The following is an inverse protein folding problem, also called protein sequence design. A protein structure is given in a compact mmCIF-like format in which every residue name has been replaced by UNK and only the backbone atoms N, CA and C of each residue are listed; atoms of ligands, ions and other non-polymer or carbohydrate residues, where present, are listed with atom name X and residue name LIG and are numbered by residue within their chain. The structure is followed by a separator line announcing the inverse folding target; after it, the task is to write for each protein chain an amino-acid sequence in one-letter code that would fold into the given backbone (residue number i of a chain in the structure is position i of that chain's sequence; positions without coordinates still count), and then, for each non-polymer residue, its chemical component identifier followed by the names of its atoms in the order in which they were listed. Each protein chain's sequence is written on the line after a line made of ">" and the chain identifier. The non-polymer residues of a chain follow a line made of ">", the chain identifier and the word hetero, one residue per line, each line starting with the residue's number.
data_IF_972247807179
#
_entry.id   IF_972247807179
#
_cell.length_a   1.000
_cell.length_b   1.000
_cell.length_c   1.000
_cell.angle_alpha   90.00
_cell.angle_beta   90.00
_cell.angle_gamma   90.00
#
_symmetry.space_group_name_H-M   'P 1'
#
loop_
_entity.id
_entity.type
_entity.pdbx_description
1 polymer ?
#
# COMPACT_ATOMS: atom_id res chain seq x y z
N UNK A 1 -20.04 5.07 12.31
CA UNK A 1 -18.99 5.16 11.58
C UNK A 1 -18.53 4.20 11.60
N UNK A 2 -18.21 4.14 10.06
CA UNK A 2 -17.34 2.95 9.52
C UNK A 2 -16.06 3.69 9.65
N UNK A 3 -15.13 2.50 11.06
CA UNK A 3 -13.88 2.44 10.71
C UNK A 3 -13.21 2.58 9.23
N UNK A 4 -12.29 3.50 8.50
CA UNK A 4 -11.74 3.28 7.90
C UNK A 4 -11.16 2.34 8.09
N UNK A 5 -10.65 1.29 7.34
CA UNK A 5 -9.35 0.30 7.21
C UNK A 5 -8.61 0.64 6.51
N UNK A 6 -7.46 0.68 6.54
CA UNK A 6 -6.27 1.03 5.87
C UNK A 6 -5.07 0.01 5.77
N UNK A 7 -4.50 0.27 4.53
CA UNK A 7 -3.29 -1.30 4.18
C UNK A 7 -1.85 -0.56 4.12
N UNK A 8 -1.19 -1.26 4.87
CA UNK A 8 -0.15 -0.82 5.00
C UNK A 8 1.35 -1.40 4.20
N UNK A 9 1.97 -1.05 3.29
CA UNK A 9 3.04 -1.09 2.76
C UNK A 9 4.18 -0.96 3.14
N UNK A 10 5.77 -1.85 2.81
CA UNK A 10 7.06 -1.66 3.11
C UNK A 10 7.33 -1.30 1.49
N UNK A 11 7.59 -0.11 1.61
CA UNK A 11 7.95 0.06 -0.01
C UNK A 11 10.02 -0.38 0.22
N UNK A 12 10.14 -0.84 -0.86
CA UNK A 12 11.78 -1.38 -0.83
C UNK A 12 11.95 -0.86 -2.25
N UNK A 13 12.87 -0.21 -2.23
CA UNK A 13 13.99 0.52 -3.38
C UNK A 13 15.48 -0.82 -3.60
N UNK A 14 15.48 -1.45 -4.48
CA UNK A 14 16.99 -1.75 -4.74
C UNK A 14 17.43 -1.15 -5.56
N UNK A 15 18.65 -0.99 -5.30
CA UNK A 15 19.63 -0.88 -6.39
C UNK A 15 19.45 -1.45 -7.10
N UNK A 16 19.64 -0.92 -8.77
CA UNK A 16 19.64 -0.93 -9.95
C UNK A 16 18.10 -1.44 -10.61
N UNK A 17 17.37 -1.28 -9.54
CA UNK A 17 15.71 -1.52 -10.39
C UNK A 17 15.35 0.08 -10.34
N UNK A 18 14.21 -0.33 -11.19
CA UNK A 18 13.71 1.43 -11.27
C UNK A 18 12.26 1.55 -10.77
N UNK A 19 11.91 0.37 -10.95
CA UNK A 19 10.28 -0.06 -9.88
C UNK A 19 10.33 -0.28 -8.72
N UNK A 20 9.98 0.18 -8.03
CA UNK A 20 9.89 0.35 -6.50
C UNK A 20 9.15 -1.05 -6.07
N UNK A 21 9.36 -1.99 -5.14
CA UNK A 21 8.29 -3.13 -4.45
C UNK A 21 7.65 -3.03 -3.41
N UNK A 22 6.39 -2.89 -3.54
CA UNK A 22 5.86 -2.73 -2.26
C UNK A 22 5.32 -4.04 -1.56
N UNK A 23 5.35 -4.25 -0.21
CA UNK A 23 4.64 -5.40 0.14
C UNK A 23 3.82 -5.12 1.15
N UNK A 24 3.07 -5.43 1.41
CA UNK A 24 2.04 -5.37 2.65
C UNK A 24 2.29 -5.99 3.72
N UNK A 25 2.43 -5.22 4.59
CA UNK A 25 3.64 -5.63 6.15
C UNK A 25 2.40 -5.19 6.87
N UNK A 26 1.13 -5.30 7.23
CA UNK A 26 -0.12 -4.57 7.86
C UNK A 26 -1.13 -3.64 7.73
N UNK A 27 -1.92 -3.65 8.75
CA UNK A 27 -3.16 -2.90 8.87
C UNK A 27 -3.21 -1.68 9.52
N UNK A 28 -4.11 -0.63 9.34
CA UNK A 28 -4.06 0.47 10.01
C UNK A 28 -5.35 1.16 10.07
N UNK A 29 -5.69 1.75 11.01
CA UNK A 29 -7.01 2.09 11.61
C UNK A 29 -6.60 3.92 12.12
N UNK A 30 -7.92 4.59 11.92
CA UNK A 30 -7.65 6.21 12.26
C UNK A 30 -8.59 6.07 13.81
N UNK A 31 -7.79 6.59 14.26
CA UNK A 31 -8.35 6.98 15.57
C UNK A 31 -9.15 8.83 15.53
N UNK A 32 -9.95 8.64 16.52
CA UNK A 32 -11.01 9.65 17.13
C UNK A 32 -10.27 11.27 16.89
N UNK A 33 -8.84 10.97 17.36
CA UNK A 33 -8.20 12.04 17.54
C UNK A 33 -7.16 12.73 16.28
N UNK A 34 -8.23 11.48 14.64
CA UNK A 34 -7.19 11.53 13.57
C UNK A 34 -5.66 11.51 13.76
N UNK A 35 -5.24 10.52 14.68
CA UNK A 35 -4.17 10.08 14.62
C UNK A 35 -4.28 8.71 13.96
N UNK A 36 -3.32 7.53 13.85
CA UNK A 36 -3.11 6.45 12.96
C UNK A 36 -2.48 5.00 13.79
N UNK A 37 -3.37 4.30 14.30
CA UNK A 37 -2.63 3.45 14.90
C UNK A 37 -2.30 1.89 13.68
N UNK A 38 -0.86 1.71 13.98
CA UNK A 38 -0.67 0.66 12.95
C UNK A 38 -0.28 -0.50 13.32
N UNK A 39 -0.77 -1.68 12.82
CA UNK A 39 -0.44 -3.28 13.25
C UNK A 39 0.05 -3.64 12.07
N UNK A 40 1.51 -4.00 12.24
CA UNK A 40 2.35 -4.52 11.83
C UNK A 40 2.60 -6.28 11.91
N UNK A 41 2.54 -6.83 10.84
CA UNK A 41 2.41 -8.21 10.26
C UNK A 41 4.13 -8.61 10.52
N UNK A 42 5.14 -7.60 10.02
CA UNK A 42 6.40 -7.95 10.09
C UNK A 42 6.71 -6.38 10.36
N UNK A 43 8.28 -6.53 10.75
CA UNK A 43 9.11 -5.74 10.95
C UNK A 43 9.82 -4.93 9.52
N UNK A 44 9.92 -3.57 9.17
CA UNK A 44 9.84 -3.06 7.73
C UNK A 44 11.26 -2.59 7.89
N UNK A 45 12.30 -3.28 7.49
CA UNK A 45 13.54 -2.43 7.18
C UNK A 45 14.29 -1.47 6.08
N UNK A 46 13.41 -0.89 5.51
CA UNK A 46 13.16 0.10 4.44
C UNK A 46 12.85 1.59 5.11
N UNK A 47 12.45 1.41 6.34
CA UNK A 47 12.32 2.94 6.97
C UNK A 47 11.23 3.65 6.11
N UNK A 48 10.85 2.91 5.21
CA UNK A 48 9.50 3.62 4.49
C UNK A 48 8.16 2.88 4.50
N UNK A 49 6.99 3.34 5.08
CA UNK A 49 5.93 2.43 4.89
C UNK A 49 4.82 3.85 3.91
N UNK A 50 4.08 3.09 3.55
CA UNK A 50 2.90 3.71 2.58
C UNK A 50 1.85 2.92 3.31
N UNK A 51 0.91 4.55 4.02
CA UNK A 51 -0.81 3.71 4.16
C UNK A 51 -1.81 4.33 3.33
N UNK A 52 -2.29 3.11 3.13
CA UNK A 52 -3.31 3.16 1.70
C UNK A 52 -5.01 3.40 1.89
N UNK A 53 -6.16 3.73 1.54
CA UNK A 53 -7.52 2.71 2.14
C UNK A 53 -7.47 1.60 0.99
N UNK A 54 -8.03 0.71 2.15
CA UNK A 54 -8.27 -0.37 1.67
C UNK A 54 -9.49 -0.55 0.56
N UNK A 55 -9.31 -1.29 -0.55
CA UNK A 55 -10.30 -1.46 -1.08
C UNK A 55 -9.98 -2.99 -2.05
N UNK A 56 -11.78 -3.77 -1.61
CA UNK A 56 -12.17 -4.92 -1.46
C UNK A 56 -11.72 -5.84 -2.62
N UNK A 57 -10.88 -7.03 -2.69
CA UNK A 57 -10.93 -7.69 -3.80
C UNK A 57 -11.49 -8.14 -5.14
N UNK A 58 -12.46 -6.98 -5.22
CA UNK A 58 -13.28 -7.61 -6.17
C UNK A 58 -13.27 -5.93 -7.02
N UNK A 59 -13.01 -4.82 -6.33
CA UNK A 59 -12.76 -3.16 -6.76
C UNK A 59 -11.25 -3.19 -7.66
N UNK A 60 -10.57 -4.02 -7.45
CA UNK A 60 -9.06 -3.85 -8.00
C UNK A 60 -8.95 -4.01 -9.61
N UNK A 61 -9.85 -4.62 -10.55
CA UNK A 61 -9.97 -5.40 -12.09
C UNK A 61 -10.04 -3.74 -12.91
N UNK A 62 -9.70 -2.54 -12.76
CA UNK A 62 -9.91 -1.86 -13.54
C UNK A 62 -9.16 -0.99 -13.32
N UNK A 63 -7.88 -1.29 -13.38
CA UNK A 63 -6.68 -0.03 -13.08
C UNK A 63 -5.19 -0.29 -13.59
N UNK A 64 -5.71 -1.58 -13.75
CA UNK A 64 -3.82 -1.94 -14.40
C UNK A 64 -3.89 -2.40 -16.00
N UNK A 65 -4.91 -2.13 -16.68
CA UNK A 65 -5.34 -2.58 -18.22
C UNK A 65 -4.85 -1.29 -19.35
N UNK A 66 -4.16 -0.01 -19.08
CA UNK A 66 -4.24 1.15 -19.32
C UNK A 66 -2.93 1.49 -19.29
N UNK A 67 -1.49 1.22 -19.96
CA UNK A 67 -0.60 1.46 -20.31
C UNK A 67 0.83 0.41 -21.19
N UNK A 68 0.40 -0.40 -22.46
CA UNK A 68 1.05 -0.91 -22.88
C UNK A 68 1.19 -0.41 -24.68
N UNK A 69 2.10 0.64 -24.50
CA UNK A 69 2.60 1.03 -25.62
C UNK A 69 2.59 0.36 -27.19
N UNK A 70 1.41 1.41 -27.71
CA UNK A 70 1.52 1.25 -29.33
C UNK A 70 2.52 2.25 -29.76
N UNK A 71 3.43 1.71 -29.71
CA UNK A 71 5.09 2.34 -30.36
C UNK A 71 5.35 1.65 -31.39
N UNK A 72 4.63 1.06 -32.37
CA UNK A 72 5.70 1.01 -33.85
C UNK A 72 4.88 1.49 -34.68
#
# INVERSE_FOLDING_TARGET
>A
MTTKIKEVFAINKREGQEKAVWIRVGTAFICKDNSINVTLDAVPLTGTLNIRDYVAKGERSTRDEGTRDEGR
#
